data_IF_286189539155
#
_entry.id   IF_286189539155
#
_cell.length_a   1.000
_cell.length_b   1.000
_cell.length_c   1.000
_cell.angle_alpha   90.00
_cell.angle_beta   90.00
_cell.angle_gamma   90.00
#
_symmetry.space_group_name_H-M   'P 1'
#
loop_
_entity.id
_entity.type
_entity.pdbx_description
1 polymer ?
#
# COMPACT_ATOMS: atom_id res chain seq x y z
N UNK A 1 -31.77 10.25 -30.75
CA UNK A 1 -31.40 11.34 -31.76
C UNK A 1 -32.05 13.04 -31.01
N UNK A 2 -33.41 12.75 -31.06
CA UNK A 2 -34.27 14.02 -30.60
C UNK A 2 -34.32 14.86 -29.27
N UNK A 3 -34.00 13.23 -28.46
CA UNK A 3 -33.91 13.39 -26.72
C UNK A 3 -32.32 13.60 -26.57
N UNK A 4 -31.19 13.45 -26.70
CA UNK A 4 -30.47 14.11 -26.91
C UNK A 4 -29.98 15.43 -26.70
N UNK A 5 -30.62 16.32 -28.48
CA UNK A 5 -30.57 17.68 -28.73
C UNK A 5 -31.55 18.06 -27.59
N UNK A 6 -32.68 17.58 -27.47
CA UNK A 6 -33.56 18.24 -26.01
C UNK A 6 -32.38 18.62 -24.77
N UNK A 7 -31.89 17.43 -24.84
CA UNK A 7 -31.07 17.38 -23.65
C UNK A 7 -30.38 18.57 -23.40
N UNK A 8 -29.34 18.66 -24.97
CA UNK A 8 -28.58 19.69 -24.65
C UNK A 8 -29.20 20.88 -24.59
N UNK A 9 -30.45 21.55 -25.38
CA UNK A 9 -31.12 22.28 -25.19
C UNK A 9 -31.40 22.97 -24.24
N UNK A 10 -32.07 21.99 -23.25
CA UNK A 10 -32.25 22.31 -21.57
C UNK A 10 -31.25 22.48 -20.94
N UNK A 11 -30.08 21.94 -21.17
CA UNK A 11 -28.66 22.72 -20.49
C UNK A 11 -28.58 23.40 -20.75
N UNK A 12 -28.25 24.25 -22.28
CA UNK A 12 -28.31 25.32 -22.35
C UNK A 12 -28.82 26.47 -22.27
N UNK A 13 -30.08 26.16 -21.79
CA UNK A 13 -31.37 26.95 -21.02
C UNK A 13 -31.03 27.29 -19.54
N UNK A 14 -30.19 26.10 -19.12
CA UNK A 14 -29.97 26.43 -17.91
C UNK A 14 -28.66 27.36 -17.56
N UNK A 15 -28.03 27.41 -18.77
CA UNK A 15 -26.78 28.26 -18.63
C UNK A 15 -27.31 29.79 -18.38
N UNK A 16 -28.40 29.97 -18.77
CA UNK A 16 -28.70 31.56 -19.37
C UNK A 16 -29.37 31.83 -18.28
N UNK A 17 -29.25 31.62 -16.84
CA UNK A 17 -30.29 32.11 -15.45
C UNK A 17 -29.18 32.53 -14.67
N UNK A 18 -28.09 33.89 -15.01
CA UNK A 18 -28.00 34.54 -13.90
C UNK A 18 -26.92 34.27 -12.92
N UNK A 19 -26.43 33.08 -12.33
CA UNK A 19 -25.56 32.44 -11.45
C UNK A 19 -24.34 31.84 -11.84
N UNK A 20 -24.51 31.90 -13.48
CA UNK A 20 -22.95 31.16 -13.83
C UNK A 20 -21.81 32.33 -14.06
N UNK A 21 -20.71 32.22 -13.21
CA UNK A 21 -19.49 32.96 -13.28
C UNK A 21 -19.28 32.99 -14.79
N UNK A 22 -19.01 34.22 -15.67
CA UNK A 22 -18.78 34.28 -16.92
C UNK A 22 -17.59 33.36 -17.48
N UNK A 23 -18.21 32.99 -18.56
CA UNK A 23 -17.21 32.33 -19.29
C UNK A 23 -16.13 33.15 -20.14
N UNK A 24 -14.75 32.59 -19.88
CA UNK A 24 -13.81 33.21 -20.08
C UNK A 24 -13.24 32.98 -21.77
N UNK A 25 -13.41 33.79 -22.36
CA UNK A 25 -13.21 33.60 -24.08
C UNK A 25 -11.48 33.08 -24.37
N UNK A 26 -11.55 32.18 -24.59
CA UNK A 26 -10.09 31.43 -25.02
C UNK A 26 -9.34 32.20 -26.02
N UNK A 27 -7.82 32.12 -25.67
CA UNK A 27 -7.13 33.08 -26.69
C UNK A 27 -5.58 32.20 -26.07
N UNK A 28 -4.61 32.94 -27.09
CA UNK A 28 -2.87 32.14 -27.24
C UNK A 28 -2.31 32.22 -25.67
N UNK A 29 -2.85 32.69 -24.90
CA UNK A 29 -2.46 32.35 -23.87
C UNK A 29 -2.84 30.49 -23.50
N UNK A 30 -3.73 30.44 -23.20
CA UNK A 30 -4.71 29.00 -23.00
C UNK A 30 -3.71 27.96 -24.40
N UNK A 31 -3.67 28.39 -25.12
CA UNK A 31 -2.75 27.53 -26.30
C UNK A 31 -1.22 27.15 -25.67
N UNK A 32 -0.31 28.16 -25.04
CA UNK A 32 0.33 27.84 -24.42
C UNK A 32 0.30 27.33 -22.92
N UNK A 33 -0.47 27.23 -22.42
CA UNK A 33 -0.47 27.07 -20.73
C UNK A 33 -0.84 25.47 -20.92
N UNK A 34 -0.38 24.45 -19.51
CA UNK A 34 -1.03 23.72 -19.55
C UNK A 34 -2.10 23.40 -18.54
N UNK A 35 -2.22 24.29 -18.21
CA UNK A 35 -3.60 24.45 -17.82
C UNK A 35 -4.61 25.81 -17.86
N UNK A 36 -5.70 25.73 -17.89
CA UNK A 36 -6.60 26.89 -18.63
C UNK A 36 -7.96 26.80 -17.94
N UNK A 37 -7.94 27.91 -16.74
CA UNK A 37 -9.28 27.99 -16.02
C UNK A 37 -10.53 28.15 -17.21
N UNK A 38 -11.39 27.77 -16.76
CA UNK A 38 -12.89 27.66 -17.63
C UNK A 38 -13.48 29.00 -17.09
N UNK A 39 -14.19 29.42 -16.23
CA UNK A 39 -14.07 30.92 -15.39
C UNK A 39 -13.17 31.53 -14.79
N UNK A 40 -13.88 32.80 -14.99
CA UNK A 40 -13.10 34.06 -14.55
C UNK A 40 -12.80 34.31 -12.91
N UNK A 41 -11.97 33.03 -12.36
CA UNK A 41 -11.94 32.80 -10.87
C UNK A 41 -10.34 32.89 -10.94
N UNK A 42 -9.77 33.44 -9.43
CA UNK A 42 -8.31 32.93 -9.27
C UNK A 42 -8.49 31.38 -8.10
N UNK A 43 -9.43 30.43 -8.13
CA UNK A 43 -9.71 29.66 -6.97
C UNK A 43 -9.18 28.63 -7.73
N UNK A 44 -8.99 28.12 -9.40
CA UNK A 44 -8.24 27.11 -9.39
C UNK A 44 -6.94 26.99 -9.17
N UNK A 45 -6.04 28.06 -8.77
CA UNK A 45 -4.32 28.43 -8.76
C UNK A 45 -4.68 27.65 -7.47
N UNK A 46 -5.52 28.01 -6.12
CA UNK A 46 -5.30 27.31 -5.09
C UNK A 46 -5.60 25.47 -5.32
N UNK A 47 -6.31 25.13 -6.50
CA UNK A 47 -6.76 23.92 -5.93
C UNK A 47 -5.58 23.07 -6.78
N UNK A 48 -4.95 23.77 -7.85
CA UNK A 48 -3.88 23.22 -8.74
C UNK A 48 -2.56 22.86 -7.53
N UNK A 49 -2.34 23.84 -6.97
CA UNK A 49 -1.57 24.00 -5.42
C UNK A 49 -1.80 22.68 -4.85
N UNK A 50 -3.04 22.69 -4.49
CA UNK A 50 -3.46 21.91 -3.34
C UNK A 50 -3.16 20.45 -4.29
N UNK A 51 -4.22 20.12 -5.08
CA UNK A 51 -3.77 18.79 -5.85
C UNK A 51 -2.23 18.34 -6.07
N UNK A 52 -1.63 19.42 -6.37
CA UNK A 52 -0.27 19.46 -6.68
C UNK A 52 0.75 18.56 -5.82
N UNK A 53 0.11 19.30 -4.63
CA UNK A 53 1.11 18.97 -3.34
C UNK A 53 0.67 17.30 -2.70
N UNK A 54 -0.48 17.59 -2.95
CA UNK A 54 -1.14 15.80 -2.32
C UNK A 54 -0.66 14.91 -3.81
N UNK A 55 -0.62 15.16 -4.91
CA UNK A 55 -0.10 14.23 -5.28
C UNK A 55 1.48 14.07 -5.48
N UNK A 56 2.29 15.22 -5.35
CA UNK A 56 3.99 14.78 -4.88
C UNK A 56 3.77 13.92 -3.47
N UNK A 57 2.97 14.15 -2.86
CA UNK A 57 3.45 13.39 -1.33
C UNK A 57 2.54 11.45 -1.46
N UNK A 58 1.99 11.95 -2.69
CA UNK A 58 1.52 10.59 -3.19
C UNK A 58 2.09 9.67 -3.73
N UNK A 59 2.49 10.23 -4.45
CA UNK A 59 3.94 9.65 -5.40
C UNK A 59 4.84 9.38 -5.23
N UNK A 60 5.70 10.03 -3.94
CA UNK A 60 6.54 9.39 -3.03
C UNK A 60 6.18 8.34 -1.70
N UNK A 61 5.10 8.07 -1.23
CA UNK A 61 4.80 7.58 -0.57
C UNK A 61 4.36 6.28 -0.94
N UNK A 62 3.75 5.55 -2.65
CA UNK A 62 4.15 5.25 -3.49
C UNK A 62 5.48 4.71 -3.68
N UNK A 63 6.32 5.58 -3.96
CA UNK A 63 7.60 4.93 -4.42
C UNK A 63 8.27 4.45 -3.66
N UNK A 64 8.02 4.80 -1.94
CA UNK A 64 8.41 4.07 -0.82
C UNK A 64 8.00 2.48 -0.68
N UNK A 65 7.10 2.78 -0.69
CA UNK A 65 6.29 1.12 -0.60
C UNK A 65 6.43 0.16 -1.64
N UNK A 66 6.38 0.19 -3.14
CA UNK A 66 7.13 -0.39 -4.09
C UNK A 66 8.43 -0.74 -3.93
N UNK A 67 9.29 -0.03 -3.33
CA UNK A 67 10.61 -0.30 -2.98
C UNK A 67 10.89 -1.43 -1.50
N UNK A 68 9.76 -0.78 -0.58
CA UNK A 68 9.74 -1.93 0.45
C UNK A 68 9.52 -3.21 0.30
N UNK A 69 8.11 -3.59 -0.56
CA UNK A 69 7.81 -4.29 -1.03
C UNK A 69 8.63 -5.74 -1.97
N UNK A 70 9.44 -4.93 -2.76
CA UNK A 70 9.87 -5.57 -3.92
C UNK A 70 11.32 -6.15 -3.06
N UNK A 71 12.11 -5.66 -2.08
CA UNK A 71 13.37 -6.09 -1.42
C UNK A 71 12.25 -6.58 -0.39
N UNK A 72 11.16 -6.72 0.14
CA UNK A 72 10.84 -7.92 1.14
C UNK A 72 10.33 -8.95 0.62
N UNK A 73 9.89 -9.41 -0.97
CA UNK A 73 9.21 -10.11 -1.58
C UNK A 73 10.93 -10.35 -2.34
N UNK A 74 11.73 -9.94 -2.90
CA UNK A 74 12.47 -10.59 -3.18
C UNK A 74 13.30 -11.27 -2.13
N UNK A 75 13.33 -11.31 -1.11
CA UNK A 75 14.19 -12.09 0.71
C UNK A 75 13.16 -13.02 0.60
N UNK A 76 11.73 -12.87 0.72
CA UNK A 76 10.57 -14.02 0.75
C UNK A 76 11.01 -14.93 -0.13
N UNK A 77 11.46 -14.38 -1.33
CA UNK A 77 11.33 -15.61 -2.21
C UNK A 77 12.70 -16.35 -2.85
N UNK A 78 13.65 -15.93 -2.21
CA UNK A 78 15.44 -15.93 -2.07
C UNK A 78 15.04 -17.16 -1.00
N UNK A 79 14.65 -16.79 0.22
CA UNK A 79 14.05 -18.27 1.60
C UNK A 79 13.89 -19.54 0.81
N UNK A 80 12.64 -18.91 0.11
CA UNK A 80 11.68 -20.48 -0.54
C UNK A 80 12.77 -20.96 -1.47
N UNK A 81 13.18 -19.83 -2.40
CA UNK A 81 14.07 -20.63 -3.45
C UNK A 81 15.43 -21.57 -2.37
N UNK A 82 15.69 -21.20 -1.49
CA UNK A 82 17.04 -21.82 -1.06
C UNK A 82 16.49 -23.03 -0.20
N UNK A 83 15.19 -22.98 0.15
CA UNK A 83 14.22 -24.69 0.93
C UNK A 83 13.51 -25.24 -0.26
N UNK A 84 13.99 -24.98 -1.79
CA UNK A 84 13.13 -25.63 -2.90
C UNK A 84 11.66 -25.61 -3.02
N UNK A 85 11.31 -24.18 -2.53
CA UNK A 85 9.77 -23.95 -2.45
C UNK A 85 9.59 -23.06 -3.49
N UNK A 86 8.31 -22.97 -4.34
CA UNK A 86 7.99 -22.13 -4.61
C UNK A 86 6.73 -21.53 -4.25
N UNK A 87 6.51 -20.26 -5.06
CA UNK A 87 5.21 -19.54 -4.44
C UNK A 87 3.80 -20.01 -5.33
N UNK A 88 2.82 -20.23 -4.44
CA UNK A 88 1.87 -20.92 -5.47
C UNK A 88 1.01 -19.86 -6.10
N UNK A 89 0.28 -20.13 -7.72
CA UNK A 89 -0.20 -18.84 -8.23
C UNK A 89 -1.39 -18.66 -7.87
N UNK A 90 -1.79 -19.64 -6.44
CA UNK A 90 -3.23 -18.79 -5.89
C UNK A 90 -2.33 -17.73 -4.65
N UNK A 91 -1.31 -17.82 -4.16
CA UNK A 91 -0.78 -16.87 -3.51
C UNK A 91 -0.13 -15.56 -4.32
N UNK A 92 0.09 -15.94 -5.17
CA UNK A 92 0.61 -14.63 -5.87
C UNK A 92 -0.24 -13.66 -6.28
N UNK A 93 -1.39 -14.79 -6.74
CA UNK A 93 -3.08 -13.97 -7.28
C UNK A 93 -3.70 -13.20 -6.32
N UNK A 94 -3.85 -13.37 -4.93
CA UNK A 94 -4.28 -13.16 -3.87
C UNK A 94 -3.15 -11.96 -3.51
N UNK A 95 -2.05 -11.59 -3.40
CA UNK A 95 -0.70 -10.79 -3.20
C UNK A 95 -1.21 -9.66 -4.32
N UNK A 96 -1.05 -10.11 -5.40
CA UNK A 96 -1.71 -9.16 -6.58
C UNK A 96 -2.82 -8.16 -6.33
N UNK A 97 -4.02 -9.11 -6.42
CA UNK A 97 -5.24 -8.45 -5.90
C UNK A 97 -5.13 -7.04 -4.79
N UNK A 98 -4.88 -7.56 -3.63
CA UNK A 98 -4.54 -7.11 -2.37
C UNK A 98 -3.60 -5.90 -3.03
N UNK A 99 -2.36 -6.26 -3.42
CA UNK A 99 -1.96 -4.72 -4.42
C UNK A 99 -2.23 -4.30 -4.87
N UNK A 100 -3.07 -4.31 -5.74
CA UNK A 100 -3.65 -3.43 -6.53
C UNK A 100 -5.28 -2.98 -6.10
N UNK A 101 -5.39 -3.37 -5.17
CA UNK A 101 -6.67 -2.68 -4.44
C UNK A 101 -5.86 -1.58 -3.64
N UNK A 102 -5.38 -2.27 -2.50
CA UNK A 102 -4.69 -1.05 -1.82
C UNK A 102 -3.32 0.48 -2.49
N UNK A 103 -3.14 0.26 -3.66
CA UNK A 103 -2.52 1.21 -4.44
C UNK A 103 -3.75 1.70 -4.87
N UNK A 104 -5.08 1.66 -5.92
CA UNK A 104 -6.05 2.29 -5.99
C UNK A 104 -6.64 2.67 -4.93
N UNK A 105 -7.09 2.55 -3.51
CA UNK A 105 -8.03 3.11 -2.57
C UNK A 105 -6.60 4.05 -2.41
N UNK A 106 -5.32 4.15 -2.68
CA UNK A 106 -3.84 5.19 -2.03
C UNK A 106 -4.21 6.43 -3.16
N UNK A 107 -3.91 5.77 -4.38
CA UNK A 107 -4.12 6.93 -6.12
C UNK A 107 -5.82 7.64 -5.95
N UNK A 108 -6.53 6.82 -5.18
CA UNK A 108 -7.61 7.80 -4.83
C UNK A 108 -7.95 8.70 -3.83
N UNK A 109 -7.01 8.86 -3.13
CA UNK A 109 -7.04 9.80 -1.73
C UNK A 109 -7.19 11.00 -2.21
N UNK A 110 -8.15 11.67 -1.38
CA UNK A 110 -8.86 13.64 -2.05
C UNK A 110 -7.72 13.87 -1.47
N UNK A 111 -7.52 15.13 -1.84
CA UNK A 111 -6.93 16.08 -1.05
C UNK A 111 -7.49 16.91 -0.37
N UNK A 112 -7.07 17.25 0.77
CA UNK A 112 -7.52 18.60 1.83
C UNK A 112 -7.80 19.78 1.50
N UNK A 113 -8.97 20.24 1.49
CA UNK A 113 -9.18 21.74 0.88
C UNK A 113 -8.36 22.69 1.55
N UNK A 114 -7.67 22.76 2.87
CA UNK A 114 -6.81 23.66 3.42
C UNK A 114 -5.60 23.31 3.27
N UNK A 115 -5.06 24.27 3.11
CA UNK A 115 -3.16 24.80 2.73
C UNK A 115 -2.47 24.73 4.08
N UNK A 116 -1.81 23.49 4.24
CA UNK A 116 -1.10 23.82 4.93
C UNK A 116 0.24 24.52 4.77
N UNK A 117 1.13 24.64 6.10
CA UNK A 117 2.33 25.41 5.76
C UNK A 117 3.83 24.36 5.48
N UNK A 118 3.07 23.36 5.89
CA UNK A 118 4.52 22.14 6.08
C UNK A 118 4.31 21.90 3.97
N UNK A 119 5.97 22.00 3.66
CA UNK A 119 6.48 21.70 2.51
C UNK A 119 6.60 20.31 2.03
N UNK A 120 5.99 19.51 1.27
CA UNK A 120 6.46 17.80 0.38
C UNK A 120 7.79 17.94 0.55
N UNK A 121 8.28 16.74 1.06
CA UNK A 121 9.97 16.59 0.09
C UNK A 121 9.34 17.08 -1.52
N UNK A 122 10.91 17.06 -1.45
CA UNK A 122 10.81 17.50 -3.00
C UNK A 122 11.32 16.44 -3.87
N UNK A 123 12.01 15.53 -3.32
CA UNK A 123 12.87 14.19 -4.16
C UNK A 123 12.52 12.82 -3.84
N UNK A 124 12.76 11.73 -4.37
CA UNK A 124 12.40 10.45 -4.30
C UNK A 124 14.09 10.03 -3.87
N UNK A 125 15.44 10.77 -4.38
CA UNK A 125 16.50 10.64 -3.81
C UNK A 125 16.53 11.58 -2.44
N UNK A 126 16.01 11.44 -1.37
CA UNK A 126 16.46 11.90 -0.40
C UNK A 126 17.23 11.00 1.13
N UNK A 127 18.18 11.66 1.48
CA UNK A 127 18.91 10.86 2.41
C UNK A 127 17.48 10.34 3.32
N UNK A 128 16.87 10.73 4.02
CA UNK A 128 15.39 10.85 4.88
C UNK A 128 14.68 9.54 4.46
N UNK A 129 14.01 9.21 2.54
CA UNK A 129 13.60 8.50 1.82
C UNK A 129 14.53 6.81 2.43
N UNK A 130 15.66 7.17 1.75
CA UNK A 130 16.89 6.45 1.71
C UNK A 130 16.84 5.04 3.16
N UNK A 131 17.62 6.11 4.59
CA UNK A 131 17.50 5.50 5.59
C UNK A 131 15.73 4.92 6.15
N UNK A 132 14.80 5.70 5.51
CA UNK A 132 13.63 4.85 6.25
C UNK A 132 13.20 3.93 5.21
N UNK A 133 13.94 3.91 4.80
CA UNK A 133 13.46 2.58 3.75
C UNK A 133 14.18 1.40 4.13
N UNK A 134 15.57 1.58 4.36
CA UNK A 134 16.29 0.89 4.74
C UNK A 134 16.50 0.10 6.32
N UNK A 135 15.92 0.75 7.06
CA UNK A 135 15.73 1.06 8.43
C UNK A 135 14.45 -0.01 8.38
N UNK A 136 13.42 0.16 7.76
CA UNK A 136 11.85 -0.58 7.35
C UNK A 136 12.20 -2.06 7.33
N UNK A 137 13.03 -1.62 5.74
CA UNK A 137 13.50 -3.10 5.56
C UNK A 137 14.27 -4.52 6.55
N UNK A 138 15.10 -3.75 7.15
CA UNK A 138 16.38 -4.30 8.31
C UNK A 138 14.45 -5.13 9.15
N UNK A 139 14.24 -4.13 9.70
CA UNK A 139 12.57 -4.57 10.40
C UNK A 139 12.10 -5.79 9.97
N UNK A 140 11.75 -5.64 8.69
CA UNK A 140 11.55 -7.02 7.80
C UNK A 140 12.24 -7.98 8.27
N UNK A 141 13.67 -8.02 7.33
CA UNK A 141 14.86 -8.85 7.09
C UNK A 141 14.81 -9.63 8.78
N UNK A 142 14.93 -8.70 9.66
CA UNK A 142 14.83 -9.57 10.92
C UNK A 142 13.97 -10.14 11.34
N UNK A 143 12.51 -10.02 11.29
CA UNK A 143 11.18 -10.43 11.40
C UNK A 143 10.99 -11.80 10.90
N UNK A 144 11.42 -11.53 9.21
CA UNK A 144 11.63 -13.15 8.36
C UNK A 144 12.78 -14.11 8.75
N UNK A 145 13.92 -13.97 9.09
CA UNK A 145 14.99 -14.56 9.36
C UNK A 145 14.32 -15.22 10.46
N UNK A 146 13.66 -14.12 11.69
CA UNK A 146 13.33 -14.92 12.89
C UNK A 146 12.62 -16.00 12.74
N UNK A 147 11.39 -15.56 11.67
CA UNK A 147 10.16 -16.61 11.60
C UNK A 147 10.74 -17.96 11.21
N UNK A 148 11.15 -17.88 9.91
CA UNK A 148 11.64 -18.84 9.18
C UNK A 148 12.40 -20.18 9.98
N UNK A 149 13.52 -19.35 10.77
CA UNK A 149 14.35 -20.00 12.16
C UNK A 149 13.55 -20.92 12.78
N UNK A 150 12.39 -20.18 13.41
CA UNK A 150 11.08 -20.65 14.38
C UNK A 150 10.69 -21.84 14.02
N UNK A 151 10.47 -21.58 12.29
CA UNK A 151 9.92 -23.04 11.80
C UNK A 151 10.49 -24.16 11.16
N UNK A 152 11.97 -24.05 10.86
CA UNK A 152 12.76 -24.73 10.76
C UNK A 152 13.01 -25.97 11.95
N UNK A 153 12.74 -24.93 13.24
CA UNK A 153 13.13 -26.15 14.52
C UNK A 153 12.29 -27.27 14.75
N UNK A 154 10.91 -26.82 13.76
CA UNK A 154 9.65 -27.69 13.89
C UNK A 154 10.23 -28.76 12.77
N UNK A 155 10.57 -28.11 11.76
CA UNK A 155 10.66 -29.47 10.54
C UNK A 155 11.86 -31.00 10.77
N UNK A 156 11.45 -31.75 10.07
CA UNK A 156 12.23 -32.84 10.65
C UNK A 156 13.30 -32.25 9.07
N UNK A 157 14.57 -32.95 9.75
CA UNK A 157 15.50 -32.72 8.33
C UNK A 157 15.24 -33.25 7.61
N UNK A 158 14.83 -33.00 6.50
CA UNK A 158 14.45 -33.44 4.97
C UNK A 158 15.29 -32.93 4.11
N UNK A 159 16.16 -34.08 3.74
CA UNK A 159 17.16 -33.74 2.40
C UNK A 159 16.15 -33.44 1.33
N UNK A 160 16.47 -31.84 1.02
CA UNK A 160 15.79 -31.15 -0.05
C UNK A 160 16.57 -31.56 -1.29
N UNK A 161 15.92 -32.17 -2.06
CA UNK A 161 16.85 -32.48 -3.17
C UNK A 161 16.46 -31.24 -4.18
N UNK A 162 17.47 -31.01 -4.75
CA UNK A 162 17.59 -29.26 -5.68
C UNK A 162 16.25 -29.37 -6.83
N UNK A 163 15.91 -31.18 -7.41
CA UNK A 163 14.98 -31.30 -8.21
C UNK A 163 14.06 -31.99 -8.02
N UNK A 164 13.07 -32.09 -6.85
CA UNK A 164 11.70 -32.81 -5.89
C UNK A 164 10.46 -31.76 -6.72
N UNK A 165 10.07 -32.51 -6.76
CA UNK A 165 8.66 -31.68 -6.95
C UNK A 165 7.91 -30.98 -5.60
N UNK A 166 7.07 -29.76 -5.79
CA UNK A 166 6.69 -28.93 -4.58
C UNK A 166 6.17 -29.76 -3.66
N UNK A 167 6.54 -29.76 -2.32
CA UNK A 167 5.81 -30.19 -1.24
C UNK A 167 5.37 -28.96 -0.31
N UNK A 168 4.11 -28.51 -0.25
CA UNK A 168 3.92 -27.78 0.92
C UNK A 168 4.35 -27.88 2.24
N UNK A 169 5.45 -27.26 2.51
CA UNK A 169 6.24 -27.24 4.34
C UNK A 169 5.87 -26.44 4.49
N UNK A 170 6.20 -26.08 6.17
CA UNK A 170 6.27 -25.07 6.94
C UNK A 170 6.78 -23.93 6.93
N UNK A 171 8.06 -24.05 6.37
CA UNK A 171 9.02 -22.12 6.08
C UNK A 171 7.87 -21.86 4.75
N UNK A 172 6.89 -22.50 3.77
CA UNK A 172 6.78 -21.76 2.66
C UNK A 172 5.33 -21.24 3.24
N UNK A 173 4.94 -21.97 4.50
CA UNK A 173 3.29 -21.56 4.67
C UNK A 173 3.86 -20.33 5.86
N UNK A 174 5.08 -20.44 6.58
CA UNK A 174 5.44 -19.22 7.31
C UNK A 174 5.92 -18.02 6.73
N UNK A 175 6.37 -18.32 5.41
CA UNK A 175 6.96 -17.47 4.45
C UNK A 175 6.05 -16.64 3.37
N UNK A 176 5.16 -17.10 3.31
CA UNK A 176 3.37 -16.47 2.81
C UNK A 176 2.35 -15.79 4.18
N UNK A 177 2.82 -16.35 4.74
CA UNK A 177 2.24 -15.45 5.97
C UNK A 177 2.95 -14.13 6.17
N UNK A 178 4.37 -14.10 6.66
CA UNK A 178 4.88 -12.91 6.87
C UNK A 178 4.92 -12.46 5.66
N UNK A 179 4.79 -12.82 4.51
CA UNK A 179 4.85 -11.78 3.43
C UNK A 179 3.80 -11.02 3.41
N UNK A 180 2.65 -11.85 3.37
CA UNK A 180 1.34 -10.89 3.57
C UNK A 180 1.79 -10.02 4.57
N UNK A 181 1.98 -10.36 5.69
CA UNK A 181 2.17 -9.06 6.76
C UNK A 181 3.01 -8.32 6.50
N UNK A 182 4.18 -8.03 5.86
CA UNK A 182 5.10 -7.10 5.11
C UNK A 182 4.18 -6.35 4.41
N UNK A 183 2.76 -6.76 3.78
CA UNK A 183 2.55 -6.32 2.38
C UNK A 183 1.38 -5.28 3.50
N UNK A 184 0.80 -5.92 4.22
CA UNK A 184 -0.56 -4.91 4.78
C UNK A 184 0.16 -3.88 5.69
N UNK A 185 1.46 -4.60 6.22
CA UNK A 185 1.51 -3.18 7.37
C UNK A 185 2.67 -2.30 6.41
N UNK A 186 3.32 -2.58 5.41
CA UNK A 186 4.33 -1.38 4.64
C UNK A 186 3.43 -0.45 3.89
N UNK A 187 1.95 -0.77 3.51
CA UNK A 187 0.35 -0.01 3.32
C UNK A 187 0.28 1.09 4.42
N UNK A 188 0.01 -0.29 5.46
CA UNK A 188 0.02 0.77 6.47
C UNK A 188 0.66 1.86 6.99
N UNK A 189 1.73 1.39 7.30
CA UNK A 189 3.08 2.56 7.90
C UNK A 189 3.23 3.43 7.36
N UNK A 190 3.22 3.39 5.62
CA UNK A 190 3.89 4.47 5.10
C UNK A 190 2.42 5.39 4.58
N UNK A 191 1.55 5.30 4.45
CA UNK A 191 0.55 5.81 4.21
C UNK A 191 0.56 7.31 4.99
N UNK A 192 0.65 8.32 4.15
CA UNK A 192 1.19 9.68 4.31
C UNK A 192 -0.90 10.44 4.60
N UNK A 193 -1.20 10.56 5.33
CA UNK A 193 -2.39 11.58 5.92
C UNK A 193 -2.70 13.02 5.77
N UNK A 194 -3.04 13.54 7.12
CA UNK A 194 -2.66 14.93 7.12
C UNK A 194 -1.03 15.29 7.22
N UNK A 195 -0.92 16.76 6.86
CA UNK A 195 -1.59 18.00 6.65
C UNK A 195 -1.93 17.71 4.75
N UNK A 196 -1.54 16.69 3.87
CA UNK A 196 -1.95 16.55 2.75
C UNK A 196 -2.84 15.66 1.96
N UNK A 197 -3.24 14.80 2.63
CA UNK A 197 -4.25 13.56 2.07
C UNK A 197 -5.29 13.72 3.34
N UNK A 198 -6.05 12.52 3.34
CA UNK A 198 -7.15 12.39 3.98
C UNK A 198 -6.19 11.83 4.77
N UNK A 199 -6.48 11.13 5.90
CA UNK A 199 -6.27 9.83 7.13
C UNK A 199 -6.67 8.61 6.79
N UNK A 200 -6.12 7.94 6.76
CA UNK A 200 -6.53 6.32 6.79
C UNK A 200 -7.98 5.89 7.03
N UNK A 201 -9.16 6.61 7.85
CA UNK A 201 -10.09 6.77 8.19
C UNK A 201 -10.82 7.18 7.37
N UNK A 202 -10.39 8.50 6.96
CA UNK A 202 -11.17 8.99 6.12
C UNK A 202 -11.75 8.80 4.65
N UNK A 203 -10.61 7.57 4.28
CA UNK A 203 -9.98 7.14 2.97
C UNK A 203 -10.74 5.58 3.32
N UNK A 204 -11.79 5.64 3.12
CA UNK A 204 -12.98 4.28 3.50
C UNK A 204 -12.10 3.25 2.69
N UNK A 205 -12.23 3.35 0.92
CA UNK A 205 -11.85 1.83 0.80
C UNK A 205 -10.35 1.66 1.18
N UNK A 206 -9.30 2.47 1.42
CA UNK A 206 -7.99 1.66 1.97
C UNK A 206 -8.39 1.32 3.19
N UNK A 207 -9.20 2.21 4.26
CA UNK A 207 -9.20 1.71 5.53
C UNK A 207 -9.83 -0.28 6.06
N UNK A 208 -10.82 0.27 5.00
CA UNK A 208 -11.97 -1.33 4.69
C UNK A 208 -10.73 -2.14 3.90
N UNK A 209 -9.77 -2.48 3.06
CA UNK A 209 -8.95 -2.97 2.32
C UNK A 209 -7.83 -3.54 3.21
N UNK A 210 -7.18 -2.17 4.70
CA UNK A 210 -6.27 -2.65 5.08
C UNK A 210 -6.82 -3.89 6.40
N UNK A 211 -8.24 -3.57 7.07
CA UNK A 211 -9.15 -4.25 8.10
C UNK A 211 -9.10 -5.45 7.09
N UNK A 212 -9.40 -6.25 6.22
CA UNK A 212 -9.32 -6.78 5.76
C UNK A 212 -8.23 -7.78 5.11
N UNK A 213 -6.99 -7.26 5.19
CA UNK A 213 -5.90 -7.73 5.17
C UNK A 213 -5.55 -8.24 6.42
N UNK A 214 -5.72 -7.35 7.31
CA UNK A 214 -4.84 -8.02 8.55
C UNK A 214 -5.78 -8.73 9.22
N UNK A 215 -7.40 -8.83 9.01
CA UNK A 215 -8.37 -9.94 9.35
C UNK A 215 -7.75 -11.15 8.38
N UNK A 216 -7.80 -11.40 7.36
CA UNK A 216 -7.36 -12.15 6.51
C UNK A 216 -6.03 -13.07 7.03
N UNK A 217 -5.24 -12.49 7.57
CA UNK A 217 -3.62 -12.83 7.86
C UNK A 217 -4.10 -13.05 9.29
N UNK A 218 -5.03 -13.12 10.29
CA UNK A 218 -5.17 -13.28 11.30
C UNK A 218 -6.01 -15.06 11.68
N UNK A 219 -6.97 -15.01 10.90
CA UNK A 219 -7.87 -15.96 9.90
C UNK A 219 -6.67 -16.95 9.39
N UNK A 220 -5.61 -17.11 8.89
CA UNK A 220 -4.96 -18.09 8.27
C UNK A 220 -3.96 -18.34 9.58
N UNK A 221 -3.43 -17.52 10.49
CA UNK A 221 -2.50 -17.50 11.22
C UNK A 221 -3.45 -18.35 12.46
N UNK A 222 -4.92 -18.55 12.77
CA UNK A 222 -4.88 -18.62 13.81
C UNK A 222 -5.58 -20.23 13.24
N UNK A 223 -5.76 -20.52 12.41
CA UNK A 223 -6.03 -21.96 11.68
C UNK A 223 -7.58 -21.91 11.89
N UNK A 224 -8.68 -20.72 12.11
CA UNK A 224 -10.15 -20.67 12.62
C UNK A 224 -11.15 -22.18 11.17
N UNK A 225 -10.63 -21.58 9.91
CA UNK A 225 -11.52 -21.87 9.22
C UNK A 225 -10.52 -22.95 7.87
N UNK A 226 -9.64 -24.23 8.72
CA UNK A 226 -9.04 -25.06 8.38
C UNK A 226 -8.95 -25.49 6.24
N UNK A 227 -10.52 -25.50 5.74
CA UNK A 227 -10.94 -25.89 4.24
C UNK A 227 -10.22 -24.85 3.81
N UNK A 228 -10.18 -22.91 4.44
CA UNK A 228 -9.88 -22.25 3.74
C UNK A 228 -7.90 -22.26 3.53
N UNK A 229 -7.39 -22.80 4.83
CA UNK A 229 -6.05 -22.86 4.45
C UNK A 229 -5.57 -24.14 4.03
N UNK A 230 -6.29 -25.53 3.46
CA UNK A 230 -5.99 -26.57 3.16
C UNK A 230 -6.25 -26.27 1.14
N UNK A 231 -7.19 -25.35 0.63
CA UNK A 231 -7.31 -24.58 -0.08
C UNK A 231 -6.18 -24.28 -0.76
N UNK A 232 -5.46 -23.14 0.16
CA UNK A 232 -4.15 -22.13 0.16
C UNK A 232 -3.07 -23.46 -0.02
N UNK A 233 -3.41 -24.80 0.42
CA UNK A 233 -2.16 -25.64 0.34
C UNK A 233 -1.25 -25.14 1.64
N UNK A 234 -1.70 -24.75 2.77
CA UNK A 234 -1.08 -24.29 3.78
C UNK A 234 -0.86 -25.31 5.06
N UNK A 235 0.46 -25.49 5.67
CA UNK A 235 0.35 -26.68 6.51
C UNK A 235 0.32 -26.05 7.88
N UNK A 236 -0.71 -26.92 8.55
CA UNK A 236 -0.51 -26.85 9.96
C UNK A 236 0.66 -25.79 10.99
N UNK A 237 -0.20 -24.92 11.55
CA UNK A 237 1.52 -24.36 12.58
C UNK A 237 1.23 -25.17 13.46
N UNK A 238 2.45 -25.10 14.39
CA UNK A 238 2.55 -26.02 15.50
C UNK A 238 1.63 -24.96 16.39
N UNK A 239 0.85 -25.52 17.74
CA UNK A 239 0.50 -24.40 18.18
C UNK A 239 2.01 -23.24 18.88
N UNK A 240 2.73 -23.85 19.64
CA UNK A 240 3.87 -23.06 20.13
C UNK A 240 4.85 -21.97 19.04
N UNK A 241 4.77 -22.55 17.66
CA UNK A 241 4.82 -21.50 16.37
C UNK A 241 4.47 -20.69 16.17
N UNK A 242 2.50 -20.89 16.32
CA UNK A 242 1.30 -20.24 15.84
C UNK A 242 1.33 -18.67 16.82
N UNK A 243 1.03 -19.51 18.23
CA UNK A 243 1.32 -18.36 19.21
C UNK A 243 2.68 -17.01 19.07
N UNK A 244 3.57 -17.69 18.94
CA UNK A 244 4.83 -17.11 18.92
C UNK A 244 5.08 -16.06 17.62
N UNK A 245 4.26 -16.62 16.46
CA UNK A 245 4.32 -15.86 15.22
C UNK A 245 3.46 -14.84 15.71
N UNK A 246 2.22 -14.82 16.08
CA UNK A 246 1.54 -13.54 16.71
C UNK A 246 1.60 -12.87 17.18
N UNK A 247 2.71 -13.14 18.56
CA UNK A 247 2.68 -12.14 19.09
C UNK A 247 4.05 -11.56 18.91
N UNK A 248 4.89 -12.15 17.88
CA UNK A 248 6.38 -11.18 17.33
C UNK A 248 5.78 -10.73 16.40
N UNK A 249 4.55 -11.27 15.77
CA UNK A 249 3.54 -10.33 14.58
C UNK A 249 3.58 -8.30 15.05
N UNK A 250 2.61 -8.41 16.19
CA UNK A 250 2.33 -7.70 17.45
C UNK A 250 3.59 -6.49 17.47
N UNK A 251 5.17 -7.54 17.99
CA UNK A 251 6.16 -6.68 17.88
C UNK A 251 6.57 -6.24 16.75
N UNK A 252 6.51 -7.17 15.60
CA UNK A 252 6.79 -6.55 14.34
C UNK A 252 6.10 -5.11 14.05
N UNK A 253 5.21 -5.23 14.08
CA UNK A 253 4.29 -4.11 13.48
C UNK A 253 4.42 -2.91 14.41
N UNK A 254 4.79 -3.34 15.99
CA UNK A 254 4.87 -2.03 16.72
C UNK A 254 6.46 -1.47 15.87
N UNK A 255 7.57 -2.30 16.20
CA UNK A 255 8.62 -1.76 15.82
C UNK A 255 8.64 -0.88 14.19
N UNK A 256 7.97 -1.43 13.55
CA UNK A 256 7.56 -0.95 12.21
C UNK A 256 6.95 0.41 12.17
N UNK A 257 6.21 0.48 12.85
CA UNK A 257 5.82 1.99 13.11
C UNK A 257 6.49 2.76 14.07
N UNK A 258 7.33 2.25 15.16
CA UNK A 258 8.48 3.40 15.63
C UNK A 258 9.52 3.56 14.59
N UNK A 259 9.84 3.06 13.40
CA UNK A 259 10.93 3.45 13.03
C UNK A 259 10.31 4.11 11.81
N UNK A 260 8.65 3.93 11.48
CA UNK A 260 8.73 4.62 10.55
C UNK A 260 8.29 6.44 10.98
N UNK A 261 7.34 6.04 12.39
CA UNK A 261 7.90 7.38 12.77
C UNK A 261 9.07 8.43 13.36
N UNK A 262 9.72 7.48 13.51
CA UNK A 262 10.81 8.60 13.61
C UNK A 262 11.85 9.24 12.52
N UNK A 263 11.86 8.34 11.84
CA UNK A 263 11.95 8.50 10.32
C UNK A 263 11.61 9.93 9.53
N UNK A 264 9.98 9.82 10.19
CA UNK A 264 9.33 11.21 9.40
C UNK A 264 9.45 12.73 10.33
N UNK A 265 9.20 12.06 11.59
CA UNK A 265 9.86 13.44 12.72
C UNK A 265 11.42 13.64 12.44
N UNK A 266 12.66 13.31 12.12
CA UNK A 266 13.33 13.15 12.31
C UNK A 266 13.99 14.21 11.15
N UNK A 267 13.53 14.14 10.07
CA UNK A 267 13.95 14.89 8.56
C UNK A 267 12.52 16.04 8.36
N UNK A 268 11.31 16.13 9.02
CA UNK A 268 10.49 16.86 8.90
C UNK A 268 10.86 18.19 9.33
N UNK A 269 12.23 18.92 9.78
CA UNK A 269 12.46 19.92 9.65
C UNK A 269 13.55 20.50 8.77
#
# INVERSE_FOLDING_TARGET
>A
METTLRMMDRLNNYVGDGRSAPLVKLGDASMASPFTAKHASVAPVKDIIRQGRSTLVTSLQMFKILGLNSLATSYVLSVMYLDGVKLGDVHATINGVLTAALFLSISQSRQLQTLSAERPHPSVFSLYLFLSLLGQFSVHLIFLIYSVKEAEKHMLEECIEPDASFHPNLVNTVSYIVSMMFQVATFAVNYMGHPFNQSIRENKPFFYALIAGAGFITVIVSDLFRNLNDSLKLVPLPQGLRDKLLLWGLLYVHHLLLVGAVAQVGFSR
#
